data_IF_926478244508
#
_entry.id   IF_926478244508
#
_cell.length_a   1.000
_cell.length_b   1.000
_cell.length_c   1.000
_cell.angle_alpha   90.00
_cell.angle_beta   90.00
_cell.angle_gamma   90.00
#
_symmetry.space_group_name_H-M   'P 1'
#
loop_
_entity.id
_entity.type
_entity.pdbx_description
1 polymer ?
#
# COMPACT_ATOMS: atom_id res chain seq x y z
N UNK A 1 -76.64 16.07 -20.00
CA UNK A 1 -75.75 16.72 -18.89
C UNK A 1 -74.97 15.31 -18.98
N UNK A 2 -73.40 15.01 -19.39
CA UNK A 2 -73.03 13.39 -19.55
C UNK A 2 -71.87 13.72 -18.18
N UNK A 3 -71.87 12.94 -17.18
CA UNK A 3 -71.04 12.77 -16.09
C UNK A 3 -69.84 12.25 -16.40
N UNK A 4 -68.21 12.18 -17.15
CA UNK A 4 -67.22 11.60 -17.11
C UNK A 4 -66.94 11.04 -15.92
N UNK A 5 -67.05 9.66 -15.97
CA UNK A 5 -66.08 9.03 -14.92
C UNK A 5 -64.74 9.36 -15.28
N UNK A 6 -63.54 9.85 -14.44
CA UNK A 6 -62.55 9.59 -14.45
C UNK A 6 -61.83 8.20 -13.66
N UNK A 7 -61.44 7.21 -14.19
CA UNK A 7 -60.64 6.40 -13.80
C UNK A 7 -59.24 6.67 -13.32
N UNK A 8 -58.77 6.66 -12.26
CA UNK A 8 -57.78 7.00 -11.84
C UNK A 8 -57.16 5.35 -11.92
N UNK A 9 -55.88 5.03 -12.82
CA UNK A 9 -55.58 3.76 -12.75
C UNK A 9 -53.86 4.48 -11.77
N UNK A 10 -53.98 3.98 -10.51
CA UNK A 10 -52.52 3.53 -9.52
C UNK A 10 -51.68 2.22 -9.88
N UNK A 11 -50.76 2.81 -10.94
CA UNK A 11 -49.65 1.71 -10.84
C UNK A 11 -49.02 1.62 -9.58
N UNK A 12 -49.04 0.27 -9.00
CA UNK A 12 -48.48 -0.19 -8.22
C UNK A 12 -47.12 -0.74 -8.20
N UNK A 13 -46.06 0.06 -8.08
CA UNK A 13 -44.70 -0.17 -8.09
C UNK A 13 -44.16 -0.87 -7.21
N UNK A 14 -43.96 -1.97 -7.08
CA UNK A 14 -43.62 -3.67 -6.69
C UNK A 14 -42.27 -3.31 -6.84
N UNK A 15 -41.18 -2.55 -5.68
CA UNK A 15 -39.70 -2.41 -5.42
C UNK A 15 -39.74 -4.28 -4.88
N UNK A 16 -38.99 -5.25 -5.75
CA UNK A 16 -38.37 -6.33 -5.50
C UNK A 16 -36.97 -5.74 -5.29
N UNK A 17 -37.20 -5.82 -3.58
CA UNK A 17 -35.75 -5.82 -3.02
C UNK A 17 -34.52 -7.18 -2.77
N UNK A 18 -34.32 -7.26 -3.99
CA UNK A 18 -33.14 -8.52 -3.92
C UNK A 18 -32.27 -8.50 -2.73
N UNK A 19 -32.84 -9.25 -1.58
CA UNK A 19 -31.74 -9.77 -1.16
C UNK A 19 -30.35 -10.02 -1.17
N UNK A 20 -29.57 -9.16 -1.52
CA UNK A 20 -27.86 -9.64 -1.34
C UNK A 20 -27.73 -10.92 -0.04
N UNK A 21 -27.50 -12.08 -0.39
CA UNK A 21 -27.04 -12.54 0.56
C UNK A 21 -25.54 -12.63 0.47
N UNK A 22 -25.18 -12.15 1.28
CA UNK A 22 -23.91 -12.18 1.66
C UNK A 22 -23.30 -13.77 2.01
N UNK A 23 -22.74 -14.45 1.16
CA UNK A 23 -21.68 -15.86 1.10
C UNK A 23 -20.89 -15.57 2.28
N UNK A 24 -21.51 -16.35 3.55
CA UNK A 24 -20.23 -16.53 4.32
C UNK A 24 -19.39 -17.57 3.87
N UNK A 25 -18.30 -17.58 3.79
CA UNK A 25 -17.21 -18.76 3.45
C UNK A 25 -16.05 -18.98 4.96
N UNK A 26 -16.57 -19.81 5.67
CA UNK A 26 -15.50 -20.57 6.71
C UNK A 26 -14.40 -21.00 6.33
N UNK A 27 -12.75 -20.68 6.83
CA UNK A 27 -11.83 -20.60 6.32
C UNK A 27 -11.06 -21.27 7.67
N UNK A 28 -10.81 -23.12 7.73
CA UNK A 28 -10.59 -23.85 9.28
C UNK A 28 -8.50 -23.74 9.01
N UNK A 29 -8.06 -23.16 10.00
CA UNK A 29 -6.90 -22.91 10.33
C UNK A 29 -6.19 -24.40 10.73
N UNK A 30 -5.72 -25.15 9.82
CA UNK A 30 -5.05 -26.31 10.80
C UNK A 30 -3.91 -26.65 11.06
N UNK A 31 -3.90 -26.06 12.51
CA UNK A 31 -2.48 -25.77 13.32
C UNK A 31 -1.76 -27.29 13.33
N UNK A 32 -2.65 -28.49 13.28
CA UNK A 32 -1.90 -29.63 13.59
C UNK A 32 -1.32 -30.42 12.27
N UNK A 33 -1.26 -29.68 11.26
CA UNK A 33 -1.09 -29.94 10.43
C UNK A 33 0.32 -29.12 9.48
N UNK A 34 1.14 -28.81 9.84
CA UNK A 34 2.13 -27.83 9.27
C UNK A 34 2.59 -28.15 7.89
N UNK A 35 2.62 -27.63 6.57
CA UNK A 35 2.89 -27.56 5.34
C UNK A 35 4.16 -27.18 5.25
N UNK A 36 4.18 -26.33 4.68
CA UNK A 36 5.76 -25.28 4.88
C UNK A 36 5.82 -23.97 5.47
N UNK A 37 7.11 -23.71 5.37
CA UNK A 37 7.41 -22.74 6.72
C UNK A 37 7.52 -21.63 6.29
N UNK A 38 6.19 -20.65 6.23
CA UNK A 38 6.61 -19.33 6.06
C UNK A 38 7.52 -18.17 6.79
N UNK A 39 8.47 -18.10 5.86
CA UNK A 39 9.57 -17.30 6.54
C UNK A 39 9.46 -15.87 6.91
N UNK A 40 8.41 -14.98 5.98
CA UNK A 40 8.57 -14.14 6.05
C UNK A 40 7.32 -13.47 5.13
N UNK A 41 6.79 -12.23 5.83
CA UNK A 41 5.90 -11.59 5.33
C UNK A 41 6.11 -9.84 4.51
N UNK A 42 5.88 -9.43 3.31
CA UNK A 42 6.99 -8.53 3.51
C UNK A 42 5.88 -7.31 2.23
N UNK A 43 6.19 -6.35 2.11
CA UNK A 43 5.68 -5.35 1.48
C UNK A 43 6.83 -4.76 0.92
N UNK A 44 6.20 -3.77 -0.41
CA UNK A 44 7.42 -2.86 -0.92
C UNK A 44 7.42 -1.50 -0.91
N UNK A 45 8.01 -0.58 -0.76
CA UNK A 45 7.54 1.21 -0.67
C UNK A 45 7.11 1.33 -1.90
N UNK A 46 7.47 0.45 -3.19
CA UNK A 46 6.76 1.29 -4.52
C UNK A 46 5.91 1.92 -4.84
N UNK A 47 6.61 3.19 -5.11
CA UNK A 47 5.65 4.51 -5.33
C UNK A 47 5.31 4.79 -4.12
N UNK A 48 4.28 4.37 -3.56
CA UNK A 48 3.09 5.06 -1.92
C UNK A 48 3.89 5.65 -1.38
N UNK A 49 5.59 5.25 -0.85
CA UNK A 49 5.86 6.12 -0.27
C UNK A 49 7.03 7.16 -0.37
N UNK A 50 7.14 7.26 -1.89
CA UNK A 50 7.45 8.61 -2.42
C UNK A 50 6.53 9.35 -1.62
N UNK A 51 5.68 9.61 -1.60
CA UNK A 51 4.60 10.93 -1.24
C UNK A 51 4.06 10.71 0.47
N UNK A 52 3.81 9.17 0.55
CA UNK A 52 3.34 9.12 2.27
C UNK A 52 4.71 9.13 3.24
N UNK A 53 5.42 8.91 2.78
CA UNK A 53 7.09 9.71 3.38
C UNK A 53 7.75 10.79 3.46
N UNK A 54 6.74 12.27 3.38
CA UNK A 54 6.96 13.12 3.00
C UNK A 54 5.76 14.03 3.27
N UNK A 55 4.95 13.35 4.13
CA UNK A 55 3.61 13.30 4.39
C UNK A 55 3.90 14.22 6.34
N UNK A 56 3.04 14.74 7.15
CA UNK A 56 3.21 15.05 8.63
C UNK A 56 3.95 13.48 9.21
N UNK A 57 4.96 13.97 10.25
CA UNK A 57 5.79 13.18 10.97
C UNK A 57 4.47 12.15 11.49
N UNK A 58 3.83 12.90 12.03
CA UNK A 58 2.48 12.00 13.00
C UNK A 58 1.77 10.49 12.38
N UNK A 59 1.41 10.89 11.00
CA UNK A 59 0.96 10.37 10.57
C UNK A 59 1.99 9.18 9.57
N UNK A 60 3.27 9.46 9.25
CA UNK A 60 4.22 8.82 8.69
C UNK A 60 4.29 7.83 9.60
N UNK A 61 4.58 8.18 11.08
CA UNK A 61 4.59 6.89 12.36
C UNK A 61 3.16 6.49 12.93
N UNK A 62 2.37 6.75 12.41
CA UNK A 62 1.14 5.85 12.39
C UNK A 62 1.21 4.89 11.96
N UNK A 63 1.19 5.15 9.87
CA UNK A 63 1.44 4.43 9.20
C UNK A 63 2.66 3.41 9.15
N UNK A 64 3.43 4.02 9.66
CA UNK A 64 4.74 2.79 10.20
C UNK A 64 4.42 1.67 11.44
N UNK A 65 3.39 2.30 12.29
CA UNK A 65 3.25 1.45 13.20
C UNK A 65 2.72 0.30 12.67
N UNK A 66 1.42 0.93 11.88
CA UNK A 66 0.35 -0.46 11.27
C UNK A 66 1.09 -1.28 10.47
N UNK A 67 2.32 -0.63 9.61
CA UNK A 67 2.80 -1.88 8.95
C UNK A 67 3.71 -2.75 9.71
N UNK A 68 4.33 -2.09 10.77
CA UNK A 68 5.53 -2.54 11.24
C UNK A 68 5.51 -3.25 12.83
N UNK A 69 5.15 -2.81 13.42
CA UNK A 69 4.58 -3.14 14.81
C UNK A 69 3.87 -4.30 15.02
N UNK A 70 4.84 -4.60 15.75
CA UNK A 70 4.54 -6.44 16.48
C UNK A 70 4.07 -6.41 17.78
N UNK A 71 3.75 -5.16 18.53
CA UNK A 71 3.47 -5.07 19.61
C UNK A 71 1.93 -5.02 20.01
N UNK A 72 1.55 -5.06 20.60
CA UNK A 72 0.14 -5.50 21.01
C UNK A 72 -0.60 -3.86 21.74
N UNK A 73 -1.74 -3.37 22.00
CA UNK A 73 -2.51 -1.77 22.56
C UNK A 73 -2.67 -2.63 24.20
N UNK A 74 -3.20 -1.66 24.55
CA UNK A 74 -3.42 -2.19 26.63
C UNK A 74 -4.75 -2.93 26.36
N UNK A 75 -5.25 -3.51 25.35
CA UNK A 75 -6.59 -4.12 25.15
C UNK A 75 -6.17 -6.00 24.34
N UNK A 76 -4.39 -5.81 24.36
CA UNK A 76 -4.20 -6.75 23.85
C UNK A 76 -4.19 -7.02 22.40
N UNK A 77 -4.76 -5.88 21.97
CA UNK A 77 -5.01 -5.77 20.15
C UNK A 77 -3.64 -5.94 19.25
N UNK A 78 -3.59 -6.41 18.49
CA UNK A 78 -2.39 -6.26 17.76
C UNK A 78 -2.27 -4.36 17.10
N UNK A 79 -1.20 -3.60 17.34
CA UNK A 79 -0.88 -2.39 17.14
C UNK A 79 -0.90 -2.28 15.72
N UNK A 80 0.08 -3.74 14.49
CA UNK A 80 0.19 -3.24 13.11
C UNK A 80 0.32 -4.06 12.76
N UNK A 81 0.47 -4.97 11.48
CA UNK A 81 0.54 -6.16 11.19
C UNK A 81 1.58 -7.07 10.84
N UNK A 82 3.25 -6.33 11.40
CA UNK A 82 4.10 -6.63 11.54
C UNK A 82 5.09 -7.30 10.39
N UNK A 83 4.60 -6.94 9.48
CA UNK A 83 5.67 -6.91 8.41
C UNK A 83 7.43 -7.51 8.39
N UNK A 84 7.67 -8.05 8.09
CA UNK A 84 9.04 -8.91 8.91
C UNK A 84 10.37 -8.38 7.15
N UNK A 85 9.80 -8.49 6.24
CA UNK A 85 10.89 -7.76 5.33
C UNK A 85 9.60 -6.53 4.75
N UNK A 86 10.88 -5.51 4.33
CA UNK A 86 10.87 -4.45 3.23
C UNK A 86 11.69 -4.39 2.90
N UNK A 87 10.46 -3.60 0.89
CA UNK A 87 11.65 -3.97 -0.18
C UNK A 87 11.64 -2.65 -0.43
N UNK A 88 12.69 -1.80 -0.49
CA UNK A 88 13.21 -0.47 -1.17
C UNK A 88 13.65 -0.77 -2.65
N UNK A 89 12.59 0.34 -3.24
CA UNK A 89 12.99 0.94 -4.52
C UNK A 89 14.06 1.17 -4.45
N UNK A 90 15.20 1.18 -5.21
CA UNK A 90 15.99 1.54 -5.66
C UNK A 90 15.59 2.26 -7.19
N UNK A 91 15.60 3.80 -7.27
CA UNK A 91 15.21 4.03 -8.41
C UNK A 91 16.58 4.05 -9.71
N UNK A 92 15.97 4.08 -10.61
CA UNK A 92 17.22 4.46 -11.84
C UNK A 92 16.91 5.34 -12.87
N UNK A 93 16.53 6.56 -12.17
CA UNK A 93 16.35 7.66 -12.85
C UNK A 93 15.01 7.98 -14.10
N UNK A 94 14.30 7.71 -13.70
CA UNK A 94 12.86 7.77 -14.90
C UNK A 94 12.26 9.34 -14.31
N UNK A 95 12.68 9.89 -13.14
CA UNK A 95 12.44 11.44 -12.87
C UNK A 95 13.14 12.13 -13.34
N UNK A 96 14.55 11.43 -14.02
CA UNK A 96 15.85 12.69 -14.32
C UNK A 96 15.33 12.72 -15.46
N UNK A 97 15.06 11.80 -15.95
CA UNK A 97 14.58 11.67 -18.29
C UNK A 97 12.89 11.97 -18.12
N UNK A 98 12.09 12.23 -17.06
CA UNK A 98 10.66 13.25 -17.45
C UNK A 98 10.11 11.99 -18.21
N UNK A 99 9.17 12.77 -19.05
CA UNK A 99 8.62 11.93 -20.16
C UNK A 99 9.27 11.20 -21.25
N UNK A 100 10.60 11.27 -21.38
CA UNK A 100 11.27 10.48 -22.12
C UNK A 100 11.85 9.01 -21.73
N UNK A 101 11.08 9.18 -19.94
CA UNK A 101 11.38 7.64 -19.56
C UNK A 101 10.35 7.06 -19.80
N UNK A 102 9.16 7.41 -20.96
CA UNK A 102 8.01 6.57 -21.34
C UNK A 102 7.44 6.29 -19.59
N UNK A 103 7.29 6.49 -18.35
CA UNK A 103 7.09 6.56 -17.40
C UNK A 103 5.69 7.27 -16.95
N UNK A 104 4.88 6.83 -16.39
CA UNK A 104 4.13 7.72 -15.53
C UNK A 104 4.33 8.45 -14.52
N UNK A 105 3.88 10.04 -14.49
CA UNK A 105 4.71 10.17 -13.51
C UNK A 105 4.54 10.09 -11.99
N UNK A 106 3.38 9.60 -11.86
CA UNK A 106 3.11 9.62 -10.29
C UNK A 106 4.29 7.77 -10.09
N UNK A 107 4.71 7.59 -10.79
CA UNK A 107 5.16 6.05 -10.96
C UNK A 107 7.03 6.27 -10.70
N UNK A 108 7.23 7.54 -11.46
CA UNK A 108 8.96 7.81 -11.57
C UNK A 108 9.75 8.18 -10.38
N UNK A 109 10.82 7.20 -10.33
CA UNK A 109 11.60 7.45 -9.31
C UNK A 109 13.03 8.44 -9.49
N UNK A 110 13.38 8.80 -8.31
CA UNK A 110 15.09 9.79 -8.79
C UNK A 110 16.00 8.48 -8.71
N UNK A 111 17.05 8.67 -9.64
CA UNK A 111 18.62 8.28 -9.30
C UNK A 111 19.09 8.72 -7.89
N UNK A 112 20.14 7.84 -7.47
CA UNK A 112 21.14 8.09 -6.41
C UNK A 112 22.59 8.55 -7.14
N UNK A 113 22.74 7.92 -8.25
CA UNK A 113 23.52 8.21 -9.28
C UNK A 113 23.69 9.81 -9.74
N UNK A 114 24.34 10.34 -10.26
CA UNK A 114 25.01 11.63 -10.73
C UNK A 114 25.65 11.33 -12.01
N UNK A 115 25.61 11.92 -12.97
CA UNK A 115 26.32 12.06 -14.40
C UNK A 115 27.72 11.84 -13.93
N UNK A 116 28.05 12.63 -13.11
CA UNK A 116 29.34 12.81 -12.67
C UNK A 116 30.26 11.35 -12.08
N UNK A 117 29.47 10.29 -11.53
CA UNK A 117 29.71 9.00 -10.81
C UNK A 117 29.90 9.03 -9.51
N UNK A 118 29.10 10.24 -8.72
CA UNK A 118 29.19 10.44 -7.56
C UNK A 118 27.47 10.39 -6.86
N UNK A 119 27.38 10.00 -5.70
CA UNK A 119 26.13 9.54 -5.06
C UNK A 119 25.39 10.93 -4.75
N UNK A 120 23.89 10.88 -4.81
CA UNK A 120 23.12 11.73 -4.14
C UNK A 120 22.48 11.13 -3.23
N UNK A 121 22.88 10.98 -1.92
CA UNK A 121 22.13 10.25 -0.77
C UNK A 121 20.81 11.63 -0.18
N UNK A 122 20.70 12.09 -0.52
CA UNK A 122 19.72 13.15 -0.43
C UNK A 122 18.08 12.83 -1.10
N UNK A 123 18.36 11.75 -2.56
CA UNK A 123 17.28 11.41 -3.35
C UNK A 123 16.27 10.41 -2.17
N UNK A 124 15.17 10.32 -3.28
CA UNK A 124 14.24 9.42 -2.39
C UNK A 124 13.75 9.24 -1.13
N UNK A 125 13.87 10.67 -0.53
CA UNK A 125 13.63 11.08 0.70
C UNK A 125 12.31 10.64 1.47
N UNK A 126 11.28 10.18 0.72
CA UNK A 126 9.81 10.13 1.38
C UNK A 126 10.42 8.24 1.42
N UNK A 127 10.52 7.60 0.78
CA UNK A 127 10.97 6.15 0.54
C UNK A 127 12.14 6.04 1.56
N UNK A 128 12.96 6.80 1.43
CA UNK A 128 14.13 6.77 2.96
C UNK A 128 13.53 7.07 4.42
N UNK A 129 12.90 7.54 4.51
CA UNK A 129 11.97 8.03 5.50
C UNK A 129 11.58 6.55 5.87
N UNK A 130 10.28 5.86 5.71
CA UNK A 130 9.73 4.64 5.35
C UNK A 130 10.72 3.61 6.24
N UNK A 131 12.19 3.43 5.15
CA UNK A 131 13.09 2.58 5.10
C UNK A 131 13.61 2.78 6.60
N UNK A 132 13.84 3.98 7.49
CA UNK A 132 14.15 4.56 8.75
C UNK A 132 13.27 3.97 9.73
N UNK A 133 12.02 4.36 9.41
CA UNK A 133 10.61 4.02 10.05
C UNK A 133 10.55 2.49 10.46
N UNK A 134 10.80 1.75 9.27
CA UNK A 134 10.63 0.11 9.47
C UNK A 134 11.93 -0.10 10.46
N UNK A 135 13.11 0.50 10.27
CA UNK A 135 14.33 -0.01 11.07
C UNK A 135 14.09 0.20 12.55
N UNK A 136 12.86 1.81 13.04
CA UNK A 136 13.15 1.83 14.14
C UNK A 136 12.53 0.78 14.74
N UNK A 137 11.71 -0.19 14.29
CA UNK A 137 10.25 -0.80 14.61
C UNK A 137 10.94 -2.56 14.44
N UNK A 138 12.43 -2.14 14.47
CA UNK A 138 12.41 -4.20 14.66
C UNK A 138 12.27 -4.77 13.29
N UNK A 139 11.95 -4.08 12.10
CA UNK A 139 11.97 -4.82 10.74
C UNK A 139 13.51 -5.45 10.49
N UNK A 140 13.25 -6.94 10.76
CA UNK A 140 14.48 -7.52 10.66
C UNK A 140 15.42 -7.92 8.98
N UNK A 141 14.73 -7.88 8.23
CA UNK A 141 14.85 -7.92 6.92
C UNK A 141 14.81 -6.88 6.06
N UNK A 142 15.23 -6.39 5.10
CA UNK A 142 15.63 -5.33 3.77
C UNK A 142 15.82 -6.17 2.52
N UNK A 143 15.30 -5.67 1.53
CA UNK A 143 15.53 -5.96 0.19
C UNK A 143 15.98 -4.60 -0.79
N UNK A 144 16.96 -4.61 -0.96
CA UNK A 144 17.38 -2.91 -1.55
C UNK A 144 17.07 -3.71 -3.11
N UNK A 145 16.06 -3.32 -4.44
CA UNK A 145 16.01 -3.95 -5.44
C UNK A 145 15.70 -2.71 -6.68
N UNK A 146 16.37 -3.01 -7.43
CA UNK A 146 15.84 -2.19 -8.90
C UNK A 146 15.51 -2.46 -9.65
N UNK A 147 14.67 -1.98 -10.48
CA UNK A 147 13.83 -2.50 -11.20
C UNK A 147 14.25 -2.09 -13.18
N UNK A 148 15.60 -1.14 -13.24
CA UNK A 148 16.22 -1.15 -14.28
C UNK A 148 17.76 -0.13 -14.59
N UNK A 149 18.20 -0.58 -15.06
CA UNK A 149 19.57 -0.14 -14.93
C UNK A 149 19.54 1.27 -14.61
N UNK A 150 20.49 2.08 -14.10
CA UNK A 150 20.59 3.74 -13.91
C UNK A 150 20.82 4.42 -15.00
N UNK A 151 20.37 5.28 -15.18
CA UNK A 151 20.32 6.21 -16.31
C UNK A 151 21.69 7.19 -16.99
N UNK A 152 22.61 6.94 -15.76
CA UNK A 152 24.11 7.91 -15.92
C UNK A 152 24.91 6.60 -15.57
#
# INVERSE_FOLDING_TARGET
>A
MKIHKLIFAGTLSLCIYEAVSAQTSTYRIMTDRPEQPIMHFGASDAWSMKYVGLWPKQQQEQIADWLFSTQNDANGQPRGIGLSVWRFNLGAGSEEQGDSSHINPPTRTECFLRPDGTYDWTKQQGQRNFLKLAKERGVPHFLAFMNSVPVY
#
